data_IF_001296810561
#
_entry.id   IF_001296810561
#
_cell.length_a   1.000
_cell.length_b   1.000
_cell.length_c   1.000
_cell.angle_alpha   90.00
_cell.angle_beta   90.00
_cell.angle_gamma   90.00
#
_symmetry.space_group_name_H-M   'P 1'
#
loop_
_entity.id
_entity.type
_entity.pdbx_description
1 polymer ?
#
# COMPACT_ATOMS: atom_id res chain seq x y z
N UNK A 1 0.94 -8.56 -12.11
CA UNK A 1 1.56 -6.86 -11.58
C UNK A 1 -0.47 -7.00 -10.83
N UNK A 2 -0.01 -6.24 -9.38
CA UNK A 2 -1.01 -5.64 -8.43
C UNK A 2 -1.14 -4.09 -8.92
N UNK A 3 -2.11 -3.72 -9.32
CA UNK A 3 -2.36 -2.09 -8.98
C UNK A 3 -3.14 -1.57 -8.62
N UNK A 4 -2.59 -1.13 -7.41
CA UNK A 4 -3.07 -0.10 -6.08
C UNK A 4 -3.05 1.05 -5.60
N UNK A 5 -2.49 2.07 -6.24
CA UNK A 5 -2.32 3.35 -6.50
C UNK A 5 -2.12 3.97 -7.27
N UNK A 6 -2.24 5.52 -7.36
CA UNK A 6 -1.99 6.35 -8.27
C UNK A 6 -1.28 7.36 -7.89
N UNK A 7 -0.08 7.25 -6.91
CA UNK A 7 0.84 8.70 -6.67
C UNK A 7 1.07 9.84 -7.73
N UNK A 8 1.69 8.90 -8.47
CA UNK A 8 1.90 9.92 -9.87
C UNK A 8 0.90 10.26 -10.96
N UNK A 9 0.05 9.46 -11.09
CA UNK A 9 -1.12 9.84 -11.91
C UNK A 9 -2.04 8.99 -12.13
N UNK A 10 -3.27 8.38 -13.05
CA UNK A 10 -4.14 7.96 -13.25
C UNK A 10 -3.98 7.33 -14.96
N UNK A 11 -3.00 8.04 -15.79
CA UNK A 11 -2.12 7.96 -16.96
C UNK A 11 -1.56 6.26 -16.70
N UNK A 12 -2.27 5.72 -17.87
CA UNK A 12 -1.35 4.21 -17.73
C UNK A 12 -0.79 4.09 -19.22
N UNK A 13 0.57 4.31 -19.37
CA UNK A 13 0.96 4.48 -21.16
C UNK A 13 1.68 3.18 -21.27
N UNK A 14 0.70 2.15 -21.98
CA UNK A 14 1.18 0.64 -22.05
C UNK A 14 0.76 0.27 -23.46
N UNK A 15 1.23 -0.82 -23.83
CA UNK A 15 0.62 -1.54 -24.89
C UNK A 15 0.03 -3.30 -24.87
N UNK A 16 -0.39 -3.45 -25.28
CA UNK A 16 -0.77 -4.66 -25.02
C UNK A 16 0.37 -6.35 -25.79
N UNK A 17 1.48 -5.71 -25.93
CA UNK A 17 2.31 -7.23 -25.85
C UNK A 17 2.56 -7.49 -24.82
N UNK A 18 3.07 -6.93 -23.72
CA UNK A 18 3.27 -8.13 -22.51
C UNK A 18 2.46 -9.00 -22.52
N UNK A 19 0.98 -8.42 -22.16
CA UNK A 19 0.12 -9.39 -21.90
C UNK A 19 -0.21 -10.77 -23.04
N UNK A 20 0.04 -10.56 -24.53
CA UNK A 20 0.10 -11.47 -25.86
C UNK A 20 0.86 -11.98 -25.66
N UNK A 21 2.13 -11.78 -25.87
CA UNK A 21 3.40 -12.65 -25.81
C UNK A 21 4.15 -13.26 -24.69
N UNK A 22 4.15 -12.98 -23.45
CA UNK A 22 4.22 -13.04 -22.02
C UNK A 22 3.64 -13.36 -20.95
N UNK A 23 1.64 -13.23 -21.87
CA UNK A 23 1.14 -13.91 -20.48
C UNK A 23 0.98 -12.88 -19.60
N UNK A 24 1.67 -12.10 -19.16
CA UNK A 24 1.76 -10.86 -17.96
C UNK A 24 0.00 -10.29 -18.08
N UNK A 25 -0.15 -10.48 -16.41
CA UNK A 25 -1.68 -10.02 -16.09
C UNK A 25 -1.09 -8.30 -15.46
N UNK A 26 -2.18 -7.66 -15.42
CA UNK A 26 -2.28 -6.20 -14.59
C UNK A 26 -3.83 -6.76 -13.60
N UNK A 27 -3.75 -6.85 -12.71
CA UNK A 27 -5.05 -6.60 -11.26
C UNK A 27 -5.30 -5.58 -10.98
N UNK A 28 -6.66 -5.15 -10.78
CA UNK A 28 -6.89 -4.07 -9.90
C UNK A 28 -7.08 -4.37 -8.34
N UNK A 29 -6.67 -4.11 -7.23
CA UNK A 29 -6.69 -4.29 -6.64
C UNK A 29 -7.44 -2.86 -5.45
N UNK A 30 -8.85 -3.56 -5.12
CA UNK A 30 -9.62 -2.56 -4.19
C UNK A 30 -9.66 -2.99 -2.48
N UNK A 31 -9.52 -2.20 -1.72
CA UNK A 31 -9.32 -2.33 -0.64
C UNK A 31 -10.35 -2.14 0.34
N UNK A 32 -11.02 -1.12 -0.47
CA UNK A 32 -12.56 -0.35 0.09
C UNK A 32 -14.01 -1.42 0.30
N UNK A 33 -14.11 -2.36 -1.00
CA UNK A 33 -15.10 -2.86 -0.89
C UNK A 33 -14.64 -4.56 -1.04
N UNK A 34 -13.76 -4.92 -0.70
CA UNK A 34 -13.16 -5.95 -0.21
C UNK A 34 -14.08 -6.86 0.16
N UNK A 35 -14.76 -8.14 0.37
CA UNK A 35 -15.57 -8.82 1.11
C UNK A 35 -14.94 -9.08 2.20
N UNK A 36 -15.93 -9.27 3.37
CA UNK A 36 -15.30 -10.02 4.64
C UNK A 36 -14.44 -10.77 4.66
N UNK A 37 -14.96 -11.98 4.46
CA UNK A 37 -14.12 -13.38 3.99
C UNK A 37 -12.78 -13.31 3.90
N UNK A 38 -12.38 -12.45 2.32
CA UNK A 38 -11.35 -12.27 1.83
C UNK A 38 -10.74 -11.06 2.53
N UNK A 39 -10.95 -9.97 3.52
CA UNK A 39 -10.00 -9.42 4.63
C UNK A 39 -9.85 -10.20 5.42
N UNK A 40 -10.72 -11.27 6.34
CA UNK A 40 -9.94 -12.25 7.35
C UNK A 40 -9.01 -12.74 7.02
N UNK A 41 -9.05 -13.69 5.65
CA UNK A 41 -7.75 -14.49 5.09
C UNK A 41 -6.66 -13.29 4.66
N UNK A 42 -6.66 -12.34 4.28
CA UNK A 42 -5.98 -11.40 4.13
C UNK A 42 -4.82 -11.10 5.65
N UNK A 43 -5.63 -10.32 7.42
CA UNK A 43 -4.86 -10.13 8.24
C UNK A 43 -4.50 -11.76 8.68
N UNK A 44 -4.78 -12.66 8.57
CA UNK A 44 -4.70 -14.27 8.75
C UNK A 44 -2.88 -14.11 8.16
N UNK A 45 -2.97 -13.98 6.94
CA UNK A 45 -1.79 -13.88 6.09
C UNK A 45 -0.49 -13.20 6.88
N UNK A 46 -1.16 -11.46 6.76
CA UNK A 46 0.21 -10.81 7.14
C UNK A 46 0.53 -10.97 8.22
N UNK A 47 -0.37 -11.67 9.68
CA UNK A 47 0.08 -12.12 11.16
C UNK A 47 1.25 -13.52 10.65
N UNK A 48 0.99 -14.02 9.88
CA UNK A 48 2.24 -15.73 8.98
C UNK A 48 2.94 -15.21 8.12
N UNK A 49 2.82 -14.45 7.39
CA UNK A 49 3.61 -13.84 6.29
C UNK A 49 4.86 -13.02 6.44
N UNK A 50 3.88 -11.98 7.14
CA UNK A 50 4.83 -10.25 7.38
C UNK A 50 5.84 -11.01 8.42
N UNK A 51 7.18 -10.91 8.04
CA UNK A 51 8.51 -10.34 8.99
C UNK A 51 7.92 -9.24 9.64
N UNK A 52 7.77 -8.88 10.80
CA UNK A 52 7.61 -7.79 11.97
C UNK A 52 8.61 -7.66 12.39
N UNK A 53 10.01 -7.84 12.22
CA UNK A 53 11.12 -7.13 12.17
C UNK A 53 11.40 -6.38 10.99
N UNK A 54 10.86 -6.62 9.99
CA UNK A 54 10.90 -6.11 8.70
C UNK A 54 9.98 -5.13 8.92
N UNK A 55 8.67 -4.84 9.17
CA UNK A 55 7.83 -4.00 9.59
C UNK A 55 8.36 -3.14 10.38
N UNK A 56 8.95 -3.44 11.42
CA UNK A 56 9.24 -2.65 12.74
C UNK A 56 9.95 -1.24 11.94
N UNK A 57 11.34 -2.09 11.69
CA UNK A 57 12.40 -1.72 10.68
C UNK A 57 11.98 -0.21 9.71
N UNK A 58 10.37 -0.53 9.08
CA UNK A 58 10.65 0.71 7.94
C UNK A 58 9.30 1.83 8.82
N UNK A 59 8.67 1.50 10.36
CA UNK A 59 8.12 1.75 11.24
C UNK A 59 8.67 3.34 12.10
N UNK A 60 7.87 4.69 11.47
CA UNK A 60 8.21 5.51 12.53
C UNK A 60 7.01 5.99 13.23
N UNK A 61 7.12 6.24 14.49
CA UNK A 61 5.91 7.01 14.98
C UNK A 61 5.71 8.27 15.13
N UNK A 62 4.32 8.80 15.36
CA UNK A 62 4.40 10.30 15.58
C UNK A 62 3.19 10.61 16.55
N UNK A 63 2.88 11.90 17.54
CA UNK A 63 2.14 12.07 18.18
C UNK A 63 0.79 12.80 16.89
N UNK A 64 -0.31 12.18 17.81
CA UNK A 64 -1.53 13.01 16.80
C UNK A 64 -1.62 14.27 16.51
N UNK A 65 -0.77 15.13 16.96
CA UNK A 65 -0.77 16.62 16.91
C UNK A 65 0.31 17.01 15.85
N UNK A 66 0.75 15.92 15.22
CA UNK A 66 2.19 16.18 14.13
C UNK A 66 0.98 15.41 12.33
N UNK A 67 -0.03 15.12 12.90
CA UNK A 67 -0.87 14.55 11.64
C UNK A 67 -0.40 15.40 10.59
N UNK A 68 -1.52 17.12 10.83
CA UNK A 68 -1.48 17.80 9.79
C UNK A 68 -0.20 18.35 9.16
N UNK A 69 1.04 18.58 10.16
CA UNK A 69 2.16 18.57 9.71
C UNK A 69 3.05 17.44 8.39
N UNK A 70 2.47 16.30 8.90
CA UNK A 70 3.14 15.59 7.91
C UNK A 70 2.54 15.20 6.70
N UNK A 71 1.29 15.54 6.91
CA UNK A 71 0.36 15.12 5.21
C UNK A 71 0.95 15.42 4.01
N UNK A 72 1.50 16.34 4.45
CA UNK A 72 1.78 17.39 2.97
C UNK A 72 3.10 16.44 2.36
N UNK A 73 3.90 15.94 3.08
CA UNK A 73 5.19 14.62 2.81
C UNK A 73 4.58 13.70 2.55
N UNK A 74 3.39 12.93 2.90
CA UNK A 74 3.28 11.70 2.08
C UNK A 74 2.71 12.02 0.53
N UNK A 75 1.92 13.57 0.36
CA UNK A 75 1.61 13.73 -0.69
C UNK A 75 2.36 14.14 -1.56
N UNK A 76 3.73 14.70 -1.30
CA UNK A 76 4.90 14.76 -1.93
C UNK A 76 5.81 13.53 -2.31
N UNK A 77 5.66 12.67 -1.77
CA UNK A 77 6.63 11.44 -1.83
C UNK A 77 7.73 11.31 -0.70
N UNK A 78 8.02 11.94 -0.05
CA UNK A 78 8.90 12.13 0.90
C UNK A 78 8.83 11.44 2.23
N UNK A 79 7.89 10.18 2.42
CA UNK A 79 8.02 9.34 3.07
C UNK A 79 8.36 8.72 2.80
N UNK A 80 9.30 7.36 3.33
CA UNK A 80 9.73 6.19 3.37
C UNK A 80 9.55 5.44 3.99
N UNK A 81 8.85 3.88 4.22
CA UNK A 81 8.05 3.04 4.74
C UNK A 81 6.46 3.79 5.42
N UNK A 82 6.38 3.41 6.92
CA UNK A 82 4.88 3.08 7.46
C UNK A 82 4.94 4.41 8.69
N UNK A 83 3.87 5.13 8.71
CA UNK A 83 3.85 5.79 9.85
C UNK A 83 2.64 5.86 10.52
N UNK A 84 2.88 5.38 11.95
CA UNK A 84 2.40 5.33 12.84
C UNK A 84 1.35 6.21 13.93
N UNK A 85 0.58 6.50 14.16
CA UNK A 85 -0.04 8.03 14.34
C UNK A 85 0.05 6.99 16.11
N UNK A 86 -0.10 7.88 17.28
CA UNK A 86 0.04 7.58 18.56
C UNK A 86 -1.14 7.87 18.79
N UNK A 87 -2.43 7.38 19.59
CA UNK A 87 -3.86 7.89 20.14
C UNK A 87 -3.29 7.67 21.78
N UNK A 88 -3.72 8.81 22.20
CA UNK A 88 -3.50 8.35 24.04
C UNK A 88 -5.28 8.29 23.87
#
# INVERSE_FOLDING_TARGET
VAACGLAQGMDLPATVAPFILRGVSLLGIDSVMAPKAKRVEAWNRIVSDLDLAKLDAITSTIPFDKVIETAPTILSGGIRGRVVVEIA
#
